data_IF_732631510040
#
_entry.id   IF_732631510040
#
_cell.length_a   1.000
_cell.length_b   1.000
_cell.length_c   1.000
_cell.angle_alpha   90.00
_cell.angle_beta   90.00
_cell.angle_gamma   90.00
#
_symmetry.space_group_name_H-M   'P 1'
#
loop_
_entity.id
_entity.type
_entity.pdbx_description
1 polymer ?
#
# COMPACT_ATOMS: atom_id res chain seq x y z
N UNK A 1 12.48 3.56 -0.17
CA UNK A 1 11.61 4.09 -0.66
C UNK A 1 10.68 3.52 -1.90
N UNK A 2 9.23 3.03 -1.25
CA UNK A 2 8.11 2.71 -2.06
C UNK A 2 6.85 3.64 -1.70
N UNK A 3 6.67 3.49 -3.38
CA UNK A 3 5.18 4.21 -3.07
C UNK A 3 4.06 3.28 -3.40
N UNK A 4 2.70 3.34 -2.62
CA UNK A 4 1.88 2.89 -3.08
C UNK A 4 1.26 2.97 -3.56
N UNK A 5 0.70 2.18 -4.50
CA UNK A 5 -0.37 2.55 -5.44
C UNK A 5 -1.82 1.74 -4.80
N UNK A 6 -2.99 2.77 -5.33
CA UNK A 6 -4.24 2.68 -5.01
C UNK A 6 -4.60 1.33 -5.18
N UNK A 7 -4.07 0.36 -5.90
CA UNK A 7 -4.87 -1.10 -5.66
C UNK A 7 -3.96 -2.11 -4.91
N UNK A 8 -2.74 -1.20 -4.53
CA UNK A 8 -2.32 -2.47 -2.80
C UNK A 8 -3.04 -1.67 -1.64
N UNK A 9 -3.42 -0.50 -1.53
CA UNK A 9 -3.98 0.49 -0.69
C UNK A 9 -5.51 -0.47 -0.57
N UNK A 10 -6.13 -0.75 -1.41
CA UNK A 10 -7.67 -1.36 -1.38
C UNK A 10 -7.39 -2.70 -1.10
N UNK A 11 -6.37 -3.35 -1.74
CA UNK A 11 -6.38 -4.22 -0.98
C UNK A 11 -6.36 -4.90 0.26
N UNK A 12 -5.29 -4.10 1.18
CA UNK A 12 -5.55 -4.26 2.38
C UNK A 12 -6.80 -3.59 3.38
N UNK A 13 -7.24 -3.27 2.28
CA UNK A 13 -9.27 -2.71 3.40
C UNK A 13 -10.17 -3.95 2.71
N UNK A 14 -9.84 -4.87 1.83
CA UNK A 14 -10.63 -6.14 1.22
C UNK A 14 -10.70 -6.78 2.78
N UNK A 15 -12.34 -7.28 2.43
CA UNK A 15 -13.12 -8.31 3.30
C UNK A 15 -11.55 -9.47 4.08
N UNK A 16 -11.06 -9.89 2.69
CA UNK A 16 -9.94 -11.11 2.90
C UNK A 16 -8.62 -10.78 2.07
N UNK A 17 -7.75 -9.79 2.99
CA UNK A 17 -6.63 -9.04 2.07
C UNK A 17 -5.94 -10.70 1.86
N UNK A 18 -4.76 -10.55 0.46
CA UNK A 18 -3.76 -11.14 0.01
C UNK A 18 -2.84 -11.11 1.58
N UNK A 19 -2.42 -12.28 2.01
CA UNK A 19 -1.28 -12.76 3.05
C UNK A 19 -0.20 -11.98 2.14
N UNK A 20 0.03 -12.57 1.49
CA UNK A 20 1.84 -12.29 0.35
C UNK A 20 1.89 -10.61 0.50
N UNK A 21 0.33 -9.58 0.25
CA UNK A 21 0.82 -8.10 0.43
C UNK A 21 0.77 -8.15 2.07
N UNK A 22 0.33 -8.61 2.25
CA UNK A 22 0.42 -8.02 4.10
C UNK A 22 1.61 -8.49 4.51
N UNK A 23 2.55 -9.48 4.17
CA UNK A 23 3.69 -10.05 4.40
C UNK A 23 4.88 -8.80 4.16
N UNK A 24 4.65 -8.65 2.87
CA UNK A 24 5.73 -7.72 2.01
C UNK A 24 5.36 -6.31 2.55
N UNK A 25 4.45 -5.73 2.53
CA UNK A 25 4.15 -4.86 3.49
C UNK A 25 4.64 -4.77 4.97
N UNK A 26 4.53 -5.87 5.80
CA UNK A 26 5.47 -5.63 7.26
C UNK A 26 6.50 -5.52 6.80
N UNK A 27 7.24 -5.73 6.24
CA UNK A 27 8.87 -6.32 6.53
C UNK A 27 9.50 -4.48 5.66
N UNK A 28 8.14 -3.43 5.54
CA UNK A 28 9.13 -2.07 4.97
C UNK A 28 9.16 -1.21 5.82
N UNK A 29 10.23 -0.97 6.08
CA UNK A 29 10.09 0.41 6.78
C UNK A 29 9.41 1.27 7.12
N UNK A 30 8.25 1.27 8.03
CA UNK A 30 7.15 2.73 7.56
C UNK A 30 7.89 3.82 7.14
N UNK A 31 8.85 4.53 7.81
CA UNK A 31 9.53 5.88 7.08
C UNK A 31 9.68 5.74 5.48
N UNK A 32 9.87 5.13 4.87
CA UNK A 32 10.06 4.55 3.60
C UNK A 32 8.99 4.20 2.61
N UNK A 33 7.79 3.97 3.18
CA UNK A 33 6.74 3.79 2.77
C UNK A 33 5.75 5.30 2.33
N UNK A 34 5.19 5.79 1.33
CA UNK A 34 4.79 6.86 0.73
C UNK A 34 3.10 6.53 -0.29
N UNK A 35 2.70 7.10 -0.28
CA UNK A 35 1.32 7.65 -1.41
C UNK A 35 1.18 8.66 -1.92
N UNK A 36 0.94 8.79 -3.15
CA UNK A 36 0.49 9.76 -3.77
C UNK A 36 -0.76 10.47 -3.69
N UNK A 37 -1.00 11.81 -3.87
CA UNK A 37 -2.39 12.61 -3.87
C UNK A 37 -2.03 13.02 -5.30
N UNK A 38 -3.29 12.54 -5.71
CA UNK A 38 -3.68 13.17 -7.59
C UNK A 38 -5.22 14.21 -7.22
N UNK A 39 -4.50 15.30 -7.98
CA UNK A 39 -5.50 16.76 -8.23
C UNK A 39 -6.09 16.15 -9.41
N UNK A 40 -7.47 16.61 -9.50
CA UNK A 40 -8.16 16.85 -10.39
C UNK A 40 -7.90 18.26 -11.22
N UNK A 41 -8.26 18.62 -12.56
CA UNK A 41 -8.62 19.52 -13.44
C UNK A 41 -10.36 20.03 -13.60
#
# INVERSE_FOLDING_TARGET
MIILDTNVLSELLAPAPSVAVETWLAEQQTAAVFTTTVTGS
#
